data_IF_499430153451
#
_entry.id   IF_499430153451
#
_cell.length_a   1.000
_cell.length_b   1.000
_cell.length_c   1.000
_cell.angle_alpha   90.00
_cell.angle_beta   90.00
_cell.angle_gamma   90.00
#
_symmetry.space_group_name_H-M   'P 1'
#
loop_
_entity.id
_entity.type
_entity.pdbx_description
1 polymer ?
#
# COMPACT_ATOMS: atom_id res chain seq x y z
N UNK A 1 0.69 43.49 -53.16
CA UNK A 1 0.82 43.84 -51.84
C UNK A 1 0.17 42.78 -51.22
N UNK A 2 -1.01 41.63 -51.92
CA UNK A 2 -0.91 40.56 -51.10
C UNK A 2 0.01 39.72 -50.65
N UNK A 3 0.81 39.59 -51.06
CA UNK A 3 1.89 38.70 -50.61
C UNK A 3 2.93 38.97 -50.23
N UNK A 4 3.28 40.49 -49.63
CA UNK A 4 4.11 40.76 -48.70
C UNK A 4 2.91 40.89 -47.08
N UNK A 5 1.59 41.14 -47.52
CA UNK A 5 1.01 41.33 -45.95
C UNK A 5 0.68 39.60 -45.38
N UNK A 6 0.93 38.45 -46.46
CA UNK A 6 0.72 37.15 -45.67
C UNK A 6 1.73 36.82 -45.11
N UNK A 7 3.38 37.48 -45.85
CA UNK A 7 4.46 37.25 -44.92
C UNK A 7 4.85 37.65 -43.84
N UNK A 8 4.39 39.21 -43.28
CA UNK A 8 4.17 39.51 -41.98
C UNK A 8 3.50 38.58 -41.19
N UNK A 9 2.01 38.26 -41.60
CA UNK A 9 0.98 37.39 -40.96
C UNK A 9 2.18 36.38 -40.21
N UNK A 10 2.54 35.43 -41.19
CA UNK A 10 3.34 34.09 -40.69
C UNK A 10 4.31 34.34 -40.26
N UNK A 11 5.08 35.65 -40.34
CA UNK A 11 6.49 35.78 -39.27
C UNK A 11 6.01 36.21 -37.95
N UNK A 12 4.68 36.69 -37.60
CA UNK A 12 4.01 37.27 -36.44
C UNK A 12 3.30 36.10 -35.38
N UNK A 13 3.15 35.08 -36.57
CA UNK A 13 2.34 33.90 -35.72
C UNK A 13 3.74 33.53 -35.52
N UNK A 14 4.77 32.83 -36.48
CA UNK A 14 5.64 32.07 -35.78
C UNK A 14 6.54 32.54 -34.19
N UNK A 15 6.82 34.37 -35.05
CA UNK A 15 7.55 34.75 -33.49
C UNK A 15 6.26 34.35 -32.19
N UNK A 16 4.92 34.88 -32.16
CA UNK A 16 4.10 34.66 -30.76
C UNK A 16 4.42 32.84 -30.14
N UNK A 17 3.88 32.23 -31.37
CA UNK A 17 4.39 30.56 -31.43
C UNK A 17 5.66 30.47 -30.57
N UNK A 18 7.07 30.42 -31.48
CA UNK A 18 8.08 30.76 -30.55
C UNK A 18 8.12 31.40 -29.56
N UNK A 19 8.03 32.37 -29.14
CA UNK A 19 7.87 32.96 -27.74
C UNK A 19 6.88 32.04 -26.95
N UNK A 20 5.69 31.87 -26.95
CA UNK A 20 4.80 30.79 -26.46
C UNK A 20 5.67 29.88 -25.98
N UNK A 21 5.79 28.59 -26.84
CA UNK A 21 7.11 27.89 -26.90
C UNK A 21 8.03 28.16 -25.83
N UNK A 22 9.18 29.30 -26.06
CA UNK A 22 10.24 29.83 -25.55
C UNK A 22 9.70 29.53 -23.83
N UNK A 23 8.25 30.56 -23.03
CA UNK A 23 8.15 30.65 -22.25
C UNK A 23 7.65 29.19 -21.52
N UNK A 24 7.20 27.97 -22.41
CA UNK A 24 6.82 26.54 -21.64
C UNK A 24 7.88 26.24 -20.77
N UNK A 25 8.69 26.20 -22.45
CA UNK A 25 10.10 25.65 -22.11
C UNK A 25 11.60 25.82 -20.65
N UNK A 26 11.01 27.31 -20.47
CA UNK A 26 11.25 27.92 -19.41
C UNK A 26 10.72 28.11 -17.62
N UNK A 27 9.77 27.94 -18.09
CA UNK A 27 8.74 27.95 -16.81
C UNK A 27 8.71 26.84 -16.07
N UNK A 28 8.71 27.33 -14.81
CA UNK A 28 8.87 26.46 -13.70
C UNK A 28 7.43 25.59 -13.34
N UNK A 29 6.96 24.26 -12.48
CA UNK A 29 6.21 23.53 -12.30
C UNK A 29 5.27 24.27 -11.70
N UNK A 30 4.10 24.33 -12.32
CA UNK A 30 2.58 24.72 -11.57
C UNK A 30 2.43 23.69 -10.41
N UNK A 31 1.66 24.22 -9.76
CA UNK A 31 0.85 23.35 -8.56
C UNK A 31 0.28 22.31 -8.68
N UNK A 32 -0.42 22.40 -9.83
CA UNK A 32 -1.17 21.29 -10.43
C UNK A 32 -0.18 20.11 -11.00
N UNK A 33 0.96 20.56 -11.43
CA UNK A 33 1.66 19.58 -12.18
C UNK A 33 2.77 19.03 -10.51
N UNK A 34 2.90 19.57 -10.10
CA UNK A 34 3.49 18.89 -8.81
C UNK A 34 2.68 18.28 -7.75
N UNK A 35 1.43 18.36 -7.60
CA UNK A 35 0.13 17.36 -7.15
C UNK A 35 0.59 16.02 -8.11
N UNK A 36 0.03 16.30 -9.27
CA UNK A 36 0.09 15.42 -10.02
C UNK A 36 1.79 14.32 -10.09
N UNK A 37 2.35 15.35 -10.28
CA UNK A 37 4.05 14.23 -9.80
C UNK A 37 3.90 13.56 -8.09
N UNK A 38 3.28 14.52 -7.38
CA UNK A 38 3.64 13.67 -5.96
C UNK A 38 2.21 11.87 -5.87
N UNK A 39 1.35 12.51 -6.38
CA UNK A 39 0.36 11.41 -6.88
C UNK A 39 1.18 10.08 -7.11
N UNK A 40 1.54 10.41 -8.54
CA UNK A 40 2.15 9.54 -9.73
C UNK A 40 3.53 8.95 -8.71
N UNK A 41 3.99 9.54 -7.99
CA UNK A 41 5.19 9.08 -7.14
C UNK A 41 4.74 8.08 -5.77
N UNK A 42 3.35 8.94 -4.95
CA UNK A 42 3.32 7.63 -4.17
C UNK A 42 2.40 5.97 -4.53
N UNK A 43 1.79 6.42 -6.11
CA UNK A 43 1.24 5.49 -6.46
C UNK A 43 1.99 4.68 -7.16
N UNK A 44 3.58 5.08 -7.20
CA UNK A 44 4.71 4.02 -7.77
C UNK A 44 5.13 3.16 -6.41
N UNK A 45 5.19 4.07 -5.65
CA UNK A 45 6.50 3.35 -4.27
C UNK A 45 6.18 1.93 -3.95
N UNK A 46 5.07 1.08 -4.17
CA UNK A 46 4.79 -0.45 -3.94
C UNK A 46 5.87 -0.98 -4.52
N UNK A 47 6.21 -0.68 -5.81
CA UNK A 47 7.09 -0.72 -6.66
C UNK A 47 7.93 -0.64 -6.95
N UNK A 48 8.51 0.88 -6.71
CA UNK A 48 10.06 1.28 -6.75
C UNK A 48 10.64 1.48 -5.70
N UNK A 49 9.99 1.08 -3.94
CA UNK A 49 10.63 1.17 -3.04
C UNK A 49 11.26 -0.38 -2.66
N UNK A 50 12.27 -0.13 -2.21
CA UNK A 50 12.73 -1.74 -1.77
C UNK A 50 11.84 -2.59 -0.75
N UNK A 51 11.07 -3.53 -0.85
CA UNK A 51 10.18 -4.60 -0.18
C UNK A 51 10.61 -4.05 1.10
N UNK A 52 11.98 -4.14 1.98
CA UNK A 52 12.35 -3.82 3.31
C UNK A 52 12.15 -2.51 3.99
N UNK A 53 11.36 -1.68 2.75
CA UNK A 53 11.14 -0.23 3.35
C UNK A 53 9.88 -0.12 4.05
N UNK A 54 9.11 -0.93 3.04
CA UNK A 54 7.13 -0.87 2.94
C UNK A 54 7.19 -1.64 4.02
N UNK A 55 8.03 -2.73 4.04
CA UNK A 55 8.21 -3.64 5.41
C UNK A 55 9.32 -3.74 6.51
N UNK A 56 9.47 -3.00 7.26
CA UNK A 56 10.69 -2.67 7.85
C UNK A 56 10.75 -4.27 8.55
N UNK A 57 12.28 -4.53 8.89
CA UNK A 57 12.50 -5.50 9.98
C UNK A 57 11.52 -5.45 11.14
N UNK A 58 11.63 -4.50 11.95
CA UNK A 58 10.92 -4.15 12.85
C UNK A 58 9.87 -3.25 12.83
N UNK A 59 8.31 -3.49 13.23
CA UNK A 59 7.79 -2.97 14.16
C UNK A 59 6.94 -2.48 15.16
N UNK A 60 7.34 -1.08 15.49
CA UNK A 60 6.81 -0.83 16.62
C UNK A 60 5.28 -1.33 17.08
N UNK A 61 4.87 -1.41 18.80
CA UNK A 61 3.46 -1.56 18.99
C UNK A 61 2.93 -1.36 20.28
N UNK A 62 2.36 -1.26 20.84
CA UNK A 62 1.77 -0.75 21.74
C UNK A 62 1.15 -2.46 22.62
N UNK A 63 1.92 -2.89 23.69
CA UNK A 63 1.30 -3.82 24.49
C UNK A 63 0.23 -3.95 24.96
N UNK A 64 -0.04 -5.27 24.89
CA UNK A 64 -1.53 -5.55 26.01
C UNK A 64 -1.80 -4.71 27.30
N UNK A 65 -0.76 -5.40 28.28
CA UNK A 65 -0.64 -5.15 29.21
C UNK A 65 0.01 -3.52 29.74
N UNK A 66 0.51 -2.96 28.53
CA UNK A 66 1.05 -1.45 28.12
C UNK A 66 2.58 -1.38 28.43
N UNK A 67 3.17 -0.50 27.79
CA UNK A 67 4.64 -0.03 27.22
C UNK A 67 4.56 -0.22 25.69
N UNK A 68 6.00 -0.24 25.12
CA UNK A 68 5.85 -0.78 23.98
C UNK A 68 6.95 -1.89 23.63
N UNK A 69 6.40 -2.78 22.44
CA UNK A 69 6.72 -3.81 21.95
C UNK A 69 7.12 -3.58 20.28
N UNK A 70 8.23 -4.56 19.87
CA UNK A 70 7.98 -4.32 18.84
C UNK A 70 8.14 -6.09 17.64
N UNK A 71 7.05 -6.16 16.39
CA UNK A 71 6.85 -7.08 16.03
C UNK A 71 8.16 -7.29 15.05
N UNK A 72 8.46 -8.56 14.61
CA UNK A 72 9.87 -9.03 14.22
C UNK A 72 9.34 -9.59 12.61
N UNK A 73 9.97 -8.91 11.82
CA UNK A 73 9.86 -9.96 10.54
C UNK A 73 10.17 -10.91 10.12
N UNK A 74 9.80 -12.52 9.92
CA UNK A 74 9.79 -13.52 9.67
C UNK A 74 10.45 -13.44 7.88
N UNK A 75 9.34 -12.65 7.42
CA UNK A 75 9.72 -12.72 5.86
C UNK A 75 8.99 -12.31 4.78
N UNK A 76 9.12 -11.58 3.86
CA UNK A 76 8.37 -11.02 2.49
C UNK A 76 8.32 -12.37 1.40
N UNK A 77 6.90 -12.42 1.03
CA UNK A 77 6.74 -12.76 -0.26
C UNK A 77 7.29 -12.32 -1.88
N UNK A 78 8.18 -13.27 -2.43
CA UNK A 78 8.16 -12.85 -3.88
C UNK A 78 7.24 -12.24 -4.97
N UNK A 79 6.07 -13.18 -4.37
CA UNK A 79 5.17 -13.36 -5.23
C UNK A 79 3.78 -11.81 -4.84
N UNK A 80 3.43 -11.48 -6.22
CA UNK A 80 2.44 -9.90 -5.71
C UNK A 80 1.20 -10.40 -6.74
N UNK A 81 1.09 -11.14 -6.84
CA UNK A 81 -0.53 -11.77 -7.24
C UNK A 81 -1.41 -11.06 -6.67
N UNK A 82 -2.56 -10.78 -7.44
CA UNK A 82 -3.69 -10.04 -6.50
C UNK A 82 -4.82 -11.27 -5.82
N UNK A 83 -4.88 -12.12 -6.58
CA UNK A 83 -6.16 -12.72 -6.46
C UNK A 83 -5.15 -14.12 -5.58
N UNK A 84 -3.64 -14.46 -5.80
CA UNK A 84 -3.99 -15.13 -4.75
C UNK A 84 -3.40 -14.71 -3.34
N UNK A 85 -3.60 -13.28 -3.09
CA UNK A 85 -3.34 -12.96 -2.12
C UNK A 85 -4.45 -12.71 -1.08
N UNK A 86 -5.51 -12.76 -1.94
CA UNK A 86 -7.07 -12.53 -0.80
C UNK A 86 -8.23 -14.05 -1.22
N UNK A 87 -9.03 -13.92 -0.38
CA UNK A 87 -9.89 -14.66 0.43
C UNK A 87 -10.48 -14.77 -1.30
N UNK A 88 -11.14 -15.62 -2.07
CA UNK A 88 -12.14 -15.77 -3.55
C UNK A 88 -13.41 -14.76 -3.64
N UNK A 89 -13.98 -14.36 -2.46
CA UNK A 89 -15.02 -13.76 -2.43
C UNK A 89 -14.53 -12.05 -2.72
N UNK A 90 -13.75 -11.54 -2.30
CA UNK A 90 -12.65 -10.45 -2.61
C UNK A 90 -12.08 -10.15 -3.96
N UNK A 91 -11.43 -11.37 -4.35
CA UNK A 91 -10.68 -11.25 -5.73
C UNK A 91 -11.55 -10.85 -6.79
N UNK A 92 -12.81 -10.91 -7.24
CA UNK A 92 -13.09 -10.03 -8.00
C UNK A 92 -12.93 -8.92 -7.82
N UNK A 93 -13.53 -8.23 -6.58
CA UNK A 93 -13.51 -6.27 -6.47
C UNK A 93 -12.33 -5.93 -6.29
N UNK A 94 -10.86 -6.97 -6.52
CA UNK A 94 -9.88 -6.51 -6.46
C UNK A 94 -9.56 -5.87 -7.89
N UNK A 95 -9.65 -6.99 -8.96
CA UNK A 95 -9.65 -7.09 -10.06
C UNK A 95 -10.30 -5.90 -10.64
N UNK A 96 -11.65 -5.71 -10.57
CA UNK A 96 -12.44 -5.18 -11.14
C UNK A 96 -12.19 -2.99 -10.45
N UNK A 97 -11.63 -3.40 -9.56
CA UNK A 97 -10.90 -2.25 -9.21
C UNK A 97 -9.41 -1.70 -9.84
N UNK A 98 -9.07 -2.69 -10.70
CA UNK A 98 -7.76 -2.52 -11.19
C UNK A 98 -6.25 -2.77 -10.22
N UNK A 99 -6.62 -3.65 -9.45
CA UNK A 99 -5.66 -4.32 -8.33
C UNK A 99 -4.03 -4.59 -9.49
N UNK A 100 -3.05 -3.18 -9.18
CA UNK A 100 -1.56 -3.65 -9.57
C UNK A 100 -0.71 -4.63 -9.49
N UNK A 101 -0.95 -5.30 -7.61
CA UNK A 101 0.16 -6.07 -7.44
C UNK A 101 -0.19 -5.74 -5.53
N UNK A 102 -0.33 -7.03 -4.72
CA UNK A 102 -0.54 -6.94 -3.42
C UNK A 102 0.96 -7.91 -2.96
N UNK A 103 1.47 -6.78 -1.99
CA UNK A 103 2.82 -7.09 -1.39
C UNK A 103 2.75 -7.68 0.03
N UNK A 104 3.01 -8.60 0.52
CA UNK A 104 3.23 -9.40 1.65
C UNK A 104 4.07 -9.63 2.26
N UNK A 105 3.99 -9.64 3.59
CA UNK A 105 5.04 -9.91 4.66
C UNK A 105 4.45 -10.44 5.96
N UNK A 106 5.22 -10.98 6.84
CA UNK A 106 4.77 -11.89 7.81
C UNK A 106 5.89 -11.38 9.20
N UNK A 107 4.87 -11.04 10.22
CA UNK A 107 5.62 -10.93 11.02
C UNK A 107 5.03 -11.26 12.83
N UNK A 108 5.71 -11.76 13.54
CA UNK A 108 5.68 -12.43 14.91
C UNK A 108 5.72 -11.25 16.04
N UNK A 109 5.02 -11.06 16.75
CA UNK A 109 4.54 -10.40 18.46
C UNK A 109 5.88 -10.59 19.12
N UNK A 110 6.42 -9.77 20.18
CA UNK A 110 7.58 -10.18 20.72
C UNK A 110 7.07 -11.25 21.57
N UNK A 111 6.13 -11.66 22.50
CA UNK A 111 5.94 -12.73 23.09
C UNK A 111 5.46 -14.00 22.09
N UNK A 112 6.11 -13.70 20.86
CA UNK A 112 6.07 -14.80 19.73
C UNK A 112 4.96 -16.04 20.06
N UNK A 113 3.43 -15.43 20.21
CA UNK A 113 2.30 -15.94 20.39
C UNK A 113 1.30 -15.93 19.00
N UNK A 114 2.00 -14.86 18.40
CA UNK A 114 0.84 -14.13 17.18
C UNK A 114 1.66 -13.86 16.13
N UNK A 115 0.90 -14.66 15.23
CA UNK A 115 1.37 -14.18 13.86
C UNK A 115 0.67 -13.06 13.02
N UNK A 116 1.26 -12.08 12.27
CA UNK A 116 0.53 -11.33 11.73
C UNK A 116 1.36 -11.09 10.40
N UNK A 117 0.30 -11.76 9.25
CA UNK A 117 0.60 -11.06 7.93
C UNK A 117 0.18 -10.12 7.29
N UNK A 118 0.91 -8.86 6.94
CA UNK A 118 0.53 -7.43 6.33
C UNK A 118 0.16 -7.78 4.97
N UNK A 119 -0.65 -6.90 4.30
CA UNK A 119 -1.04 -6.93 2.60
C UNK A 119 -1.05 -5.74 2.44
N UNK A 120 -0.26 -5.19 1.65
CA UNK A 120 -0.01 -3.63 0.45
C UNK A 120 -1.06 -4.09 -0.78
N UNK A 121 -2.26 -3.87 -1.28
CA UNK A 121 -2.67 -4.19 -1.94
C UNK A 121 -2.48 -2.45 -2.96
N UNK A 122 -2.00 -2.11 -3.71
CA UNK A 122 -2.30 -1.10 -4.96
C UNK A 122 -2.78 -0.98 -6.05
N UNK A 123 -3.31 -0.19 -6.44
CA UNK A 123 -4.25 0.71 -7.04
C UNK A 123 -4.21 1.70 -7.98
N UNK A 124 -4.76 2.00 -9.08
CA UNK A 124 -4.43 3.17 -10.04
C UNK A 124 -4.74 4.68 -9.37
N UNK A 125 -6.01 4.46 -8.23
CA UNK A 125 -5.94 5.50 -7.50
C UNK A 125 -6.69 5.34 -5.97
N UNK A 126 -6.85 6.31 -5.77
CA UNK A 126 -7.65 6.32 -4.23
C UNK A 126 -9.43 6.27 -4.34
N UNK A 127 -9.77 6.29 -5.83
CA UNK A 127 -11.14 6.11 -5.85
C UNK A 127 -11.24 4.30 -5.62
N UNK A 128 -10.25 3.81 -6.69
CA UNK A 128 -10.14 2.54 -6.84
C UNK A 128 -9.91 1.63 -5.67
N UNK A 129 -8.68 2.46 -4.37
CA UNK A 129 -8.89 1.56 -3.98
C UNK A 129 -10.26 1.33 -2.73
N UNK A 130 -10.62 2.69 -2.65
CA UNK A 130 -11.65 2.67 -1.67
C UNK A 130 -12.72 1.90 -2.23
N UNK A 131 -13.03 1.70 -3.08
CA UNK A 131 -14.03 0.67 -3.73
C UNK A 131 -13.95 -0.82 -3.47
N UNK A 132 -12.67 -1.17 -3.68
CA UNK A 132 -12.03 -2.45 -3.47
C UNK A 132 -12.08 -2.38 -2.06
N UNK A 133 -12.09 -1.86 -0.82
CA UNK A 133 -12.07 -1.50 0.44
C UNK A 133 -13.61 -2.50 1.08
N UNK A 134 -14.45 -2.30 0.12
CA UNK A 134 -16.47 -3.01 0.41
C UNK A 134 -16.18 -4.20 0.40
N UNK A 135 -14.82 -4.55 -0.25
CA UNK A 135 -15.47 -6.22 -0.59
C UNK A 135 -14.54 -7.28 1.03
N UNK A 136 -14.15 -6.67 1.68
CA UNK A 136 -13.30 -7.01 3.01
C UNK A 136 -14.17 -7.31 4.33
N UNK A 137 -13.97 -7.95 5.02
CA UNK A 137 -15.02 -7.79 6.64
C UNK A 137 -14.38 -6.25 6.92
N UNK A 138 -15.66 -5.94 7.96
CA UNK A 138 -14.80 -4.96 8.68
C UNK A 138 -15.08 -6.10 10.46
N UNK A 139 -14.67 -4.99 11.52
CA UNK A 139 -14.87 -5.24 12.71
C UNK A 139 -14.02 -6.50 13.19
N UNK A 140 -13.04 -7.02 12.98
CA UNK A 140 -12.09 -7.96 13.13
C UNK A 140 -11.69 -9.02 12.42
N UNK A 141 -13.47 -9.40 11.50
CA UNK A 141 -13.41 -10.66 10.69
C UNK A 141 -12.18 -10.84 10.16
N UNK A 142 -11.51 -12.26 10.15
CA UNK A 142 -10.57 -12.71 8.89
C UNK A 142 -10.82 -12.82 7.60
N UNK A 143 -12.30 -13.08 6.91
CA UNK A 143 -12.94 -13.50 5.62
C UNK A 143 -14.33 -12.84 5.29
N UNK A 144 -14.36 -12.39 4.13
CA UNK A 144 -13.46 -11.50 3.42
C UNK A 144 -12.43 -11.35 3.65
N UNK A 145 -11.23 -11.41 3.61
CA UNK A 145 -9.67 -10.87 3.92
C UNK A 145 -8.32 -11.30 3.16
N UNK A 146 -7.40 -11.11 4.08
CA UNK A 146 -5.92 -11.62 3.12
C UNK A 146 -5.33 -13.08 3.59
N UNK A 147 -4.97 -13.57 2.79
CA UNK A 147 -4.65 -15.52 3.02
C UNK A 147 -3.47 -15.25 3.62
N UNK A 148 -3.13 -15.89 4.80
CA UNK A 148 -1.94 -16.18 5.78
C UNK A 148 -0.68 -16.24 4.65
N UNK A 149 1.04 -15.25 4.97
CA UNK A 149 1.59 -16.20 4.41
C UNK A 149 2.78 -16.80 5.42
N UNK A 150 2.69 -18.23 4.92
CA UNK A 150 3.81 -18.75 5.72
C UNK A 150 5.12 -18.98 4.70
N UNK A 151 5.74 -19.40 5.86
CA UNK A 151 7.37 -19.75 5.45
C UNK A 151 7.72 -20.64 5.90
N UNK A 152 7.65 -22.15 5.14
CA UNK A 152 8.18 -23.26 5.46
C UNK A 152 9.51 -23.69 6.13
N UNK A 153 9.65 -24.08 7.58
CA UNK A 153 10.73 -24.18 8.08
C UNK A 153 10.80 -23.44 9.33
N UNK A 154 9.90 -22.12 9.47
CA UNK A 154 10.20 -21.46 10.42
C UNK A 154 9.10 -21.79 11.24
N UNK A 155 8.54 -20.42 12.49
CA UNK A 155 7.57 -20.48 12.97
C UNK A 155 6.26 -20.09 12.37
N UNK A 156 6.38 -19.55 10.94
CA UNK A 156 4.84 -19.09 10.50
C UNK A 156 4.65 -20.52 9.38
N UNK A 157 5.16 -21.73 9.57
CA UNK A 157 4.93 -22.95 8.63
C UNK A 157 3.32 -23.00 8.70
N UNK A 158 2.77 -23.14 9.58
CA UNK A 158 1.78 -23.55 10.23
C UNK A 158 0.71 -22.31 10.23
N UNK A 159 1.04 -20.93 9.57
CA UNK A 159 -0.03 -20.15 9.27
C UNK A 159 -0.60 -20.51 8.45
N UNK A 160 -1.85 -20.88 8.37
CA UNK A 160 -3.11 -21.37 6.99
C UNK A 160 -4.08 -20.65 6.97
N UNK A 161 -4.80 -20.84 6.06
CA UNK A 161 -6.42 -20.19 6.07
C UNK A 161 -7.46 -20.50 7.73
N UNK A 162 -7.19 -21.56 7.86
CA UNK A 162 -7.88 -21.92 8.84
C UNK A 162 -7.51 -21.78 10.41
N UNK A 163 -6.10 -20.94 10.50
CA UNK A 163 -5.66 -20.42 11.83
C UNK A 163 -5.94 -19.00 12.00
N UNK A 164 -6.70 -18.50 10.55
CA UNK A 164 -6.59 -16.67 10.92
C UNK A 164 -7.96 -16.60 11.60
N UNK A 165 -7.55 -15.78 12.98
CA UNK A 165 -8.76 -15.08 13.63
C UNK A 165 -9.42 -14.25 13.74
N UNK A 166 -8.06 -13.29 13.15
CA UNK A 166 -8.51 -11.61 13.49
C UNK A 166 -8.07 -11.05 11.96
N UNK A 167 -8.53 -10.33 11.25
CA UNK A 167 -8.33 -9.24 10.05
C UNK A 167 -8.53 -7.90 10.39
N UNK A 168 -7.90 -6.87 9.71
CA UNK A 168 -8.43 -5.79 9.02
C UNK A 168 -8.17 -5.31 7.95
N UNK A 169 -8.48 -4.22 7.56
CA UNK A 169 -8.41 -3.60 5.99
C UNK A 169 -8.44 -1.88 6.96
N UNK A 170 -7.75 -1.49 6.09
CA UNK A 170 -7.39 0.10 6.30
C UNK A 170 -6.78 0.98 4.92
N UNK A 171 -7.59 2.04 4.49
CA UNK A 171 -7.08 2.34 3.17
C UNK A 171 -6.52 3.82 3.22
N UNK A 172 -5.45 4.56 2.46
CA UNK A 172 -5.51 5.70 2.46
C UNK A 172 -4.11 5.86 0.90
N UNK A 173 -5.13 7.04 0.33
CA UNK A 173 -4.65 7.28 -1.30
C UNK A 173 -4.76 6.21 -1.77
N UNK A 174 -3.89 5.41 -2.88
CA UNK A 174 -4.01 4.30 -3.81
C UNK A 174 -3.69 2.86 -3.44
N UNK A 175 -3.86 2.44 -2.26
CA UNK A 175 -3.22 1.63 -1.29
C UNK A 175 -4.59 0.91 0.12
N UNK A 176 -4.74 -0.09 0.03
CA UNK A 176 -4.80 -0.99 1.09
C UNK A 176 -4.12 -1.73 1.80
N UNK A 177 -4.13 -1.61 3.13
CA UNK A 177 -3.23 -1.91 4.11
C UNK A 177 -4.18 -3.40 4.56
N UNK A 178 -4.17 -4.66 4.53
CA UNK A 178 -4.81 -5.35 5.30
C UNK A 178 -3.72 -6.65 5.96
N UNK A 179 -4.37 -7.04 7.22
CA UNK A 179 -3.83 -8.01 7.87
C UNK A 179 -4.64 -9.02 8.19
N UNK A 180 -3.95 -10.18 8.18
CA UNK A 180 -4.63 -11.15 8.86
C UNK A 180 -3.96 -11.95 10.21
N UNK A 181 -4.30 -12.44 11.21
CA UNK A 181 -3.69 -12.75 12.49
C UNK A 181 -3.92 -13.93 13.09
N UNK A 182 -3.21 -14.65 13.44
CA UNK A 182 -3.57 -15.88 14.38
C UNK A 182 -2.32 -16.60 15.26
N UNK A 183 -2.91 -17.39 15.85
CA UNK A 183 -1.58 -17.81 17.09
C UNK A 183 -0.34 -18.66 16.28
N UNK A 184 0.98 -18.55 16.57
CA UNK A 184 1.88 -19.25 16.45
C UNK A 184 1.57 -20.54 16.36
N UNK A 185 1.18 -21.06 17.56
CA UNK A 185 0.49 -22.94 17.95
C UNK A 185 -0.27 -23.48 16.31
N UNK A 186 -0.94 -22.73 15.55
CA UNK A 186 -1.40 -23.21 14.45
C UNK A 186 -3.19 -23.39 14.72
N UNK A 187 -3.35 -23.48 16.31
CA UNK A 187 -4.65 -23.57 15.92
C UNK A 187 -5.85 -23.01 15.45
N UNK A 188 -6.70 -23.70 14.74
CA UNK A 188 -8.21 -22.93 14.51
C UNK A 188 -8.66 -22.32 15.19
N UNK A 189 -9.48 -20.79 14.88
CA UNK A 189 -9.93 -20.00 15.20
C UNK A 189 -11.42 -20.52 16.28
N UNK A 190 -12.15 -21.73 15.41
CA UNK A 190 -13.54 -22.44 15.90
C UNK A 190 -12.55 -23.45 17.58
N UNK A 191 -11.12 -23.89 17.10
CA UNK A 191 -10.95 -24.46 18.71
C UNK A 191 -10.62 -23.86 19.57
N UNK A 192 -10.30 -22.12 19.59
CA UNK A 192 -10.72 -21.34 20.98
C UNK A 192 -12.31 -21.28 21.37
N UNK A 193 -12.64 -21.82 22.66
CA UNK A 193 -13.15 -22.06 23.53
C UNK A 193 -13.73 -20.64 23.84
N UNK A 194 -12.93 -19.27 23.80
CA UNK A 194 -13.45 -17.81 23.58
C UNK A 194 -12.96 -16.70 22.47
N UNK A 195 -12.95 -16.21 22.27
CA UNK A 195 -12.82 -15.10 21.46
C UNK A 195 -11.95 -14.33 21.78
N UNK A 196 -10.77 -13.98 21.58
CA UNK A 196 -9.63 -12.88 22.29
C UNK A 196 -9.12 -11.80 21.63
N UNK A 197 -9.67 -10.76 21.15
CA UNK A 197 -9.95 -10.14 20.07
C UNK A 197 -8.79 -9.17 20.60
N UNK A 198 -8.72 -8.40 21.52
CA UNK A 198 -7.60 -7.75 22.48
C UNK A 198 -5.92 -8.38 21.56
N UNK A 199 -5.85 -9.96 22.01
CA UNK A 199 -4.63 -9.93 21.44
C UNK A 199 -3.96 -9.95 19.93
N UNK A 200 -4.61 -9.51 19.57
CA UNK A 200 -4.83 -9.16 17.72
C UNK A 200 -4.72 -7.79 17.49
N UNK A 201 -5.22 -6.96 18.72
CA UNK A 201 -5.21 -5.81 18.39
C UNK A 201 -4.10 -5.13 17.94
N UNK A 202 -2.98 -5.61 17.82
CA UNK A 202 -1.46 -4.90 17.79
C UNK A 202 -1.72 -5.08 16.79
N UNK A 203 -1.94 -5.72 15.31
CA UNK A 203 -2.36 -6.22 14.26
C UNK A 203 -2.54 -4.89 13.31
N UNK A 204 -3.59 -4.01 13.83
CA UNK A 204 -4.31 -2.86 13.35
C UNK A 204 -2.85 -1.86 13.36
N UNK A 205 -2.34 -1.68 14.31
CA UNK A 205 -1.24 -0.69 14.60
C UNK A 205 -0.33 -0.39 13.86
N UNK A 206 0.29 -1.81 13.44
CA UNK A 206 1.67 -2.29 13.16
C UNK A 206 1.10 -1.86 11.38
N UNK A 207 -0.45 -2.14 10.86
CA UNK A 207 -0.39 -2.21 9.51
C UNK A 207 -0.85 -0.79 9.35
N UNK A 208 -1.33 0.23 10.12
CA UNK A 208 -1.69 1.77 10.10
C UNK A 208 -0.18 2.24 9.89
N UNK A 209 0.95 2.30 10.55
CA UNK A 209 2.45 2.07 10.76
C UNK A 209 2.66 1.85 9.19
N UNK A 210 2.51 0.86 8.38
CA UNK A 210 2.81 0.48 7.36
C UNK A 210 2.07 1.36 6.13
N UNK A 211 0.92 1.43 6.19
CA UNK A 211 -0.01 2.43 5.35
C UNK A 211 0.42 3.89 4.89
N UNK A 212 0.50 4.49 6.96
CA UNK A 212 0.86 5.96 6.83
C UNK A 212 2.49 5.98 6.20
N UNK A 213 3.12 5.66 6.35
CA UNK A 213 4.57 5.38 5.75
C UNK A 213 4.56 5.30 3.81
N UNK A 214 3.88 4.30 3.82
CA UNK A 214 3.47 4.12 1.92
C UNK A 214 2.61 5.37 1.64
N UNK A 215 1.67 6.44 2.47
CA UNK A 215 0.62 7.47 1.74
C UNK A 215 1.34 8.32 2.38
N UNK A 216 2.24 8.92 3.07
CA UNK A 216 2.45 10.29 3.39
C UNK A 216 2.84 10.92 1.73
N UNK A 217 2.41 12.23 1.81
CA UNK A 217 3.08 12.65 0.62
C UNK A 217 4.10 13.66 0.79
N UNK A 218 4.57 12.93 -0.33
CA UNK A 218 5.99 13.74 -0.02
C UNK A 218 5.96 15.01 -1.24
N UNK A 219 5.83 16.36 -1.54
CA UNK A 219 5.82 17.20 -2.14
C UNK A 219 7.26 17.24 -3.23
N UNK A 220 7.23 17.19 -4.68
CA UNK A 220 8.46 17.02 -5.10
C UNK A 220 9.08 18.54 -4.83
N UNK A 221 10.84 18.33 -4.32
CA UNK A 221 11.55 19.12 -4.18
C UNK A 221 12.72 19.48 -5.58
N UNK A 222 11.97 20.10 -6.39
CA UNK A 222 12.88 20.57 -7.46
C UNK A 222 14.83 21.15 -7.25
N UNK A 223 14.88 21.61 -6.20
CA UNK A 223 16.53 21.32 -5.50
C UNK A 223 17.13 20.09 -5.44
N UNK A 224 16.45 19.45 -4.99
CA UNK A 224 16.84 18.17 -4.85
C UNK A 224 16.92 16.72 -5.81
N UNK A 225 18.02 16.11 -5.61
CA UNK A 225 18.31 14.97 -7.47
C UNK A 225 17.39 14.03 -6.81
N UNK A 226 15.68 13.92 -6.22
CA UNK A 226 15.11 12.92 -6.02
C UNK A 226 14.54 13.08 -7.22
N UNK A 227 14.41 15.04 -7.44
CA UNK A 227 13.20 14.85 -8.57
C UNK A 227 13.40 15.75 -9.58
N UNK A 228 13.30 15.26 -11.30
CA UNK A 228 13.40 16.08 -12.54
C UNK A 228 12.31 17.10 -12.88
N UNK A 229 12.59 18.26 -12.29
CA UNK A 229 11.94 19.28 -13.07
C UNK A 229 12.68 20.11 -14.21
#
# INVERSE_FOLDING_TARGET
>A
MAASALTLVCAVAAGVAGSAAGTELTRGPSTAELHAAAEREIAGRWRNWPAGRVFPATLPYSAEQGGRERAGRIGISPHTSCEDAVDAAAAKALRQAGCKGVLRATYIDALRGVLVTIGVAAFPDELSAVRAKSAFAGGGRPVPGLRPLAFPGTVADRFTADVRQSGSVRQAGPYLVLTTAGQVDGRPADAASEPRPAIFAFATEISERVLTRLSTPRMPDCTSREWQC
#
